data_IF_463527561090
#
_entry.id   IF_463527561090
#
_cell.length_a   1.000
_cell.length_b   1.000
_cell.length_c   1.000
_cell.angle_alpha   90.00
_cell.angle_beta   90.00
_cell.angle_gamma   90.00
#
_symmetry.space_group_name_H-M   'P 1'
#
loop_
_entity.id
_entity.type
_entity.pdbx_description
1 polymer ?
#
# COMPACT_ATOMS: atom_id res chain seq x y z
N UNK A 1 9.12 -3.90 -3.34
CA UNK A 1 7.77 -4.29 -2.41
C UNK A 1 8.22 -4.46 -1.61
N UNK A 2 7.27 -4.03 -0.35
CA UNK A 2 7.31 -4.60 0.99
C UNK A 2 5.82 -4.46 1.08
N UNK A 3 5.58 -5.76 2.33
CA UNK A 3 4.12 -5.97 2.71
C UNK A 3 4.19 -6.15 4.23
N UNK A 4 3.50 -5.35 4.47
CA UNK A 4 2.96 -4.70 6.15
C UNK A 4 2.08 -5.69 6.77
N UNK A 5 1.88 -5.51 8.30
CA UNK A 5 0.84 -5.98 9.10
C UNK A 5 1.41 -4.84 9.87
N UNK A 6 -0.18 -4.72 10.08
CA UNK A 6 -0.84 -3.43 11.51
C UNK A 6 -0.85 -4.47 12.58
N UNK A 7 0.01 -4.00 13.37
CA UNK A 7 0.34 -4.60 14.77
C UNK A 7 -0.53 -3.89 16.16
N UNK A 8 -1.55 -3.05 15.60
CA UNK A 8 -2.24 -2.28 16.87
C UNK A 8 -3.52 -2.75 17.03
N UNK A 9 -3.92 -3.58 16.64
CA UNK A 9 -5.58 -4.00 15.99
C UNK A 9 -6.38 -3.29 15.52
N UNK A 10 -5.94 -1.73 15.13
CA UNK A 10 -6.49 -0.74 14.84
C UNK A 10 -7.50 -1.21 13.33
N UNK A 11 -8.40 -0.89 12.44
CA UNK A 11 -8.53 -0.78 11.45
C UNK A 11 -9.60 0.52 10.53
N UNK A 12 -9.32 1.44 11.52
CA UNK A 12 -9.39 2.87 10.90
C UNK A 12 -8.19 3.67 11.11
N UNK A 13 -8.48 5.06 10.36
CA UNK A 13 -7.57 5.95 10.52
C UNK A 13 -7.19 6.62 12.45
N UNK A 14 -5.65 7.12 11.94
CA UNK A 14 -5.29 7.36 13.45
C UNK A 14 -3.91 6.40 13.72
N UNK A 15 -3.53 6.53 15.04
CA UNK A 15 -2.39 5.73 15.43
C UNK A 15 -2.62 4.18 14.47
N UNK A 16 -0.94 3.85 13.89
CA UNK A 16 -1.31 2.70 13.30
C UNK A 16 0.33 2.29 13.49
N UNK A 17 0.44 0.99 13.81
CA UNK A 17 1.78 0.67 14.36
C UNK A 17 2.19 -0.46 13.05
N UNK A 18 2.81 -0.23 12.33
CA UNK A 18 3.46 -1.18 11.42
C UNK A 18 4.78 -2.18 11.37
N UNK A 19 4.30 -3.25 11.14
CA UNK A 19 5.53 -4.08 11.16
C UNK A 19 6.09 -4.83 9.47
N UNK A 20 7.29 -4.69 8.77
CA UNK A 20 7.11 -5.57 7.96
C UNK A 20 7.02 -6.79 7.84
N UNK A 21 6.71 -7.17 7.05
CA UNK A 21 6.39 -9.37 7.28
C UNK A 21 7.43 -9.50 6.13
N UNK A 22 6.94 -8.84 4.79
CA UNK A 22 8.32 -8.99 3.35
C UNK A 22 8.23 -8.55 2.78
N UNK A 23 9.81 -8.68 1.98
CA UNK A 23 10.05 -7.75 1.35
C UNK A 23 10.57 -8.52 -0.13
N UNK A 24 10.56 -7.90 -0.94
CA UNK A 24 10.81 -8.56 -2.52
C UNK A 24 10.81 -7.66 -3.23
N UNK A 25 11.36 -7.68 -4.69
CA UNK A 25 11.79 -6.84 -6.02
C UNK A 25 10.72 -8.03 -6.96
N UNK A 26 10.00 -7.39 -7.56
CA UNK A 26 9.00 -7.73 -8.28
C UNK A 26 9.89 -7.08 -9.87
N UNK A 27 10.87 -7.86 -10.47
CA UNK A 27 11.27 -7.77 -11.90
C UNK A 27 10.26 -7.70 -13.08
N UNK A 28 10.70 -7.53 -14.01
CA UNK A 28 9.92 -7.29 -15.53
C UNK A 28 9.27 -8.74 -15.52
N UNK A 29 8.48 -8.38 -15.57
CA UNK A 29 7.15 -10.13 -15.94
C UNK A 29 7.01 -10.36 -14.66
N UNK A 30 7.36 -10.63 -13.52
CA UNK A 30 6.53 -10.61 -12.34
C UNK A 30 5.22 -9.77 -11.98
N UNK A 31 4.44 -10.77 -11.64
CA UNK A 31 3.14 -10.01 -11.05
C UNK A 31 3.43 -10.25 -9.33
N UNK A 32 2.33 -9.08 -8.76
CA UNK A 32 2.30 -9.56 -7.24
C UNK A 32 0.49 -8.95 -7.12
N UNK A 33 -0.37 -10.19 -6.55
CA UNK A 33 -1.64 -9.68 -6.04
C UNK A 33 -1.78 -9.37 -4.99
N UNK A 34 -2.64 -8.25 -4.39
CA UNK A 34 -2.75 -7.62 -3.14
C UNK A 34 -4.50 -7.41 -2.95
N UNK A 35 -5.15 -8.24 -2.24
CA UNK A 35 -5.97 -8.80 -1.74
C UNK A 35 -7.07 -7.42 -0.69
N UNK A 36 -7.73 -7.29 -0.73
CA UNK A 36 -8.68 -5.99 0.64
C UNK A 36 -7.96 -6.23 1.45
N UNK A 37 -7.55 -5.43 2.20
CA UNK A 37 -6.54 -4.75 3.44
C UNK A 37 -5.48 -5.64 3.39
N UNK A 38 -4.77 -5.93 2.41
CA UNK A 38 -3.36 -5.85 2.35
C UNK A 38 -2.98 -4.36 1.99
N UNK A 39 -1.86 -4.19 2.92
CA UNK A 39 -0.67 -2.51 3.29
C UNK A 39 0.66 -3.09 2.62
N UNK A 40 1.45 -2.37 1.47
CA UNK A 40 1.90 -2.88 0.93
C UNK A 40 2.37 -1.44 0.73
N UNK A 41 3.76 -1.01 0.13
CA UNK A 41 4.33 -0.05 -0.43
C UNK A 41 5.78 -0.93 -1.33
N UNK A 42 5.68 0.22 -2.18
CA UNK A 42 6.44 -0.21 -3.54
C UNK A 42 7.60 0.69 -3.72
N UNK A 43 8.43 0.54 -4.06
CA UNK A 43 9.73 1.35 -4.13
C UNK A 43 10.00 2.04 -5.72
N UNK A 44 9.95 2.84 -6.63
CA UNK A 44 10.05 3.10 -7.84
C UNK A 44 11.72 3.34 -8.16
N UNK A 45 12.60 2.43 -8.30
CA UNK A 45 13.97 3.29 -8.79
C UNK A 45 13.71 3.67 -9.84
N UNK A 46 15.00 4.15 -10.58
CA UNK A 46 14.67 4.92 -11.82
C UNK A 46 14.60 3.95 -13.03
N UNK A 47 14.05 4.65 -14.15
CA UNK A 47 13.28 3.64 -15.13
C UNK A 47 12.36 2.70 -14.71
N UNK A 48 11.70 2.14 -13.43
CA UNK A 48 10.82 1.15 -13.21
C UNK A 48 9.29 1.82 -13.97
N UNK A 49 8.42 1.09 -14.14
CA UNK A 49 7.31 1.11 -14.70
C UNK A 49 6.36 -0.04 -14.27
N UNK A 50 5.12 -0.09 -14.18
CA UNK A 50 4.61 -1.18 -13.27
C UNK A 50 2.97 -0.53 -13.59
N UNK A 51 2.67 -2.11 -14.70
CA UNK A 51 1.18 -1.73 -14.93
C UNK A 51 0.21 -2.30 -13.46
N UNK A 52 -0.55 -1.48 -12.98
CA UNK A 52 -1.72 -2.07 -12.29
C UNK A 52 -3.37 -2.39 -12.77
N UNK A 53 -3.99 -3.53 -12.55
CA UNK A 53 -5.00 -4.23 -12.96
C UNK A 53 -6.14 -3.81 -11.82
N UNK A 54 -7.21 -3.28 -11.58
CA UNK A 54 -8.15 -2.93 -10.48
C UNK A 54 -9.52 -3.87 -10.97
N UNK A 55 -10.16 -4.51 -9.87
CA UNK A 55 -11.07 -4.95 -10.02
C UNK A 55 -12.37 -3.75 -10.27
N UNK A 56 -12.05 -2.55 -9.73
CA UNK A 56 -12.86 -1.34 -10.32
C UNK A 56 -12.14 -0.58 -10.04
N UNK A 57 -12.69 1.14 -10.16
CA UNK A 57 -12.26 2.49 -10.29
C UNK A 57 -11.97 2.93 -8.46
N UNK A 58 -10.53 2.75 -8.52
CA UNK A 58 -10.10 3.33 -7.39
C UNK A 58 -9.76 4.24 -7.04
N UNK A 59 -10.38 5.60 -7.25
CA UNK A 59 -10.56 6.53 -7.05
C UNK A 59 -12.14 6.84 -6.82
N UNK A 60 -12.90 6.24 -6.54
CA UNK A 60 -14.25 6.34 -6.06
C UNK A 60 -13.82 4.87 -4.72
N UNK A 61 -12.91 4.86 -4.59
CA UNK A 61 -12.33 3.75 -2.89
C UNK A 61 -11.97 4.31 -2.19
N UNK A 62 -12.85 4.72 -0.79
CA UNK A 62 -11.94 4.87 0.62
C UNK A 62 -10.70 4.04 0.92
N UNK A 63 -9.81 4.67 0.81
CA UNK A 63 -8.38 3.69 1.65
C UNK A 63 -7.72 4.49 2.73
N UNK A 64 -7.16 3.51 3.06
CA UNK A 64 -5.73 4.48 4.27
C UNK A 64 -4.73 4.70 3.44
N UNK A 65 -4.13 5.24 3.95
CA UNK A 65 -2.53 5.79 3.54
C UNK A 65 -2.20 5.68 4.93
N UNK A 66 -0.77 4.69 5.01
CA UNK A 66 -0.20 5.36 5.91
C UNK A 66 1.45 5.20 6.38
N UNK A 67 1.33 6.31 7.33
CA UNK A 67 3.18 6.65 7.69
C UNK A 67 3.94 6.19 8.28
N UNK A 68 4.43 5.77 8.29
CA UNK A 68 5.26 4.75 9.16
C UNK A 68 6.27 5.46 9.53
N UNK A 69 6.79 6.32 9.48
CA UNK A 69 7.38 7.46 10.69
C UNK A 69 6.82 7.65 11.59
N UNK A 70 5.72 8.54 10.69
CA UNK A 70 4.77 9.17 11.92
C UNK A 70 4.07 7.79 12.76
N UNK A 71 4.03 7.15 12.36
CA UNK A 71 2.85 6.12 12.81
C UNK A 71 1.11 5.97 12.87
N UNK A 72 0.76 6.82 11.47
CA UNK A 72 -0.76 7.10 11.20
C UNK A 72 -1.11 6.75 9.92
N UNK A 73 -2.12 6.29 10.00
CA UNK A 73 -2.62 5.96 9.42
C UNK A 73 -4.28 7.26 9.05
N UNK A 74 -3.85 7.50 7.28
CA UNK A 74 -5.17 8.20 7.55
C UNK A 74 -6.29 7.85 6.37
N UNK A 75 -7.41 8.79 6.08
CA UNK A 75 -8.05 8.37 4.55
C UNK A 75 -7.75 9.26 3.63
N UNK A 76 -7.68 8.51 2.69
CA UNK A 76 -7.85 8.64 1.55
C UNK A 76 -9.12 8.94 0.32
N UNK A 77 -9.20 9.52 -0.09
CA UNK A 77 -10.21 9.53 -1.19
C UNK A 77 -9.73 9.96 -2.54
N UNK A 78 -9.26 8.95 -3.30
CA UNK A 78 -8.93 8.83 -4.73
C UNK A 78 -6.88 9.11 -4.55
N UNK A 79 -6.51 8.55 -5.54
CA UNK A 79 -4.47 8.23 -5.52
C UNK A 79 -4.41 9.08 -6.76
N UNK A 80 -4.71 10.20 -7.10
CA UNK A 80 -3.80 10.36 -8.92
C UNK A 80 -3.08 11.69 -8.17
N UNK A 81 -2.77 11.38 -6.74
CA UNK A 81 -1.80 12.58 -6.46
C UNK A 81 -0.49 11.65 -6.29
N UNK A 82 0.45 11.33 -6.83
CA UNK A 82 1.37 10.90 -6.67
C UNK A 82 3.01 10.95 -7.72
#
# INVERSE_FOLDING_TARGET
>A
MTEWRRTDGGTAAGAADLEAVRSYRLEPGHAGVYDVGAIHSIDYPEGSRFVRVTGRDLDYVQRLKFDTAARKATVIESATAG
#
